data_IF_217076961015
#
_entry.id   IF_217076961015
#
_cell.length_a   1.000
_cell.length_b   1.000
_cell.length_c   1.000
_cell.angle_alpha   90.00
_cell.angle_beta   90.00
_cell.angle_gamma   90.00
#
_symmetry.space_group_name_H-M   'P 1'
#
loop_
_entity.id
_entity.type
_entity.pdbx_description
1 polymer ?
#
# COMPACT_ATOMS: atom_id res chain seq x y z
N UNK A 1 -18.05 -7.34 -5.22
CA UNK A 1 -16.74 -6.41 -5.49
C UNK A 1 -17.31 -4.97 -5.34
N UNK A 2 -17.31 -4.02 -6.00
CA UNK A 2 -17.63 -2.54 -6.23
C UNK A 2 -18.66 -1.70 -4.69
N UNK A 3 -19.18 -3.01 -4.53
CA UNK A 3 -20.31 -2.28 -3.50
C UNK A 3 -19.59 -2.95 -1.93
N UNK A 4 -18.45 -3.76 -1.65
CA UNK A 4 -17.82 -3.92 -0.97
C UNK A 4 -17.24 -3.20 -0.31
N UNK A 5 -16.09 -2.61 -0.90
CA UNK A 5 -14.66 -1.80 -1.01
C UNK A 5 -15.24 -0.77 -0.18
N UNK A 6 -16.42 -0.46 -0.74
CA UNK A 6 -17.10 1.25 -0.09
C UNK A 6 -17.97 1.05 0.27
N UNK A 7 -18.23 -0.20 1.28
CA UNK A 7 -18.91 -0.33 2.55
C UNK A 7 -17.57 -0.31 4.01
N UNK A 8 -17.08 -1.07 3.37
CA UNK A 8 -15.86 -1.12 4.73
C UNK A 8 -15.38 0.55 4.69
N UNK A 9 -15.31 1.19 3.65
CA UNK A 9 -14.68 2.63 4.12
C UNK A 9 -15.49 3.79 4.78
N UNK A 10 -16.91 3.51 4.20
CA UNK A 10 -18.26 3.84 4.79
C UNK A 10 -17.56 3.70 6.20
N UNK A 11 -17.58 2.54 6.62
CA UNK A 11 -17.71 1.72 7.71
C UNK A 11 -16.72 2.34 8.98
N UNK A 12 -15.13 2.43 8.14
CA UNK A 12 -14.46 3.17 8.66
C UNK A 12 -14.00 4.28 9.01
N UNK A 13 -14.63 4.72 8.16
CA UNK A 13 -14.92 6.50 8.28
C UNK A 13 -15.93 6.77 9.81
N UNK A 14 -16.96 5.68 9.70
CA UNK A 14 -18.34 6.39 10.91
C UNK A 14 -17.77 5.76 12.24
N UNK A 15 -16.71 4.77 12.37
CA UNK A 15 -16.68 4.19 13.74
C UNK A 15 -15.26 4.99 14.35
N UNK A 16 -15.74 6.35 14.97
CA UNK A 16 -14.74 7.33 15.59
C UNK A 16 -14.78 6.88 17.03
N UNK A 17 -15.29 5.25 18.39
CA UNK A 17 -15.36 4.90 18.76
C UNK A 17 -14.75 3.48 19.12
N UNK A 18 -13.67 3.80 19.86
CA UNK A 18 -12.83 2.17 20.29
C UNK A 18 -11.83 1.74 18.75
N UNK A 19 -11.71 1.72 18.07
CA UNK A 19 -11.40 1.52 16.48
C UNK A 19 -9.88 1.08 16.09
N UNK A 20 -9.35 0.03 17.42
CA UNK A 20 -8.03 -0.56 17.18
C UNK A 20 -7.79 -2.04 17.01
N UNK A 21 -8.56 -2.52 17.23
CA UNK A 21 -8.82 -4.50 17.26
C UNK A 21 -9.65 -4.72 16.17
N UNK A 22 -11.28 -3.86 16.05
CA UNK A 22 -11.89 -4.49 14.94
C UNK A 22 -11.65 -3.68 13.00
N UNK A 23 -10.87 -3.22 13.29
CA UNK A 23 -9.68 -2.79 11.99
C UNK A 23 -9.22 -3.63 11.36
N UNK A 24 -8.04 -3.71 12.43
CA UNK A 24 -6.78 -5.37 12.41
C UNK A 24 -7.59 -6.24 12.12
N UNK A 25 -8.71 -6.58 12.93
CA UNK A 25 -9.40 -8.29 12.78
C UNK A 25 -10.09 -8.37 11.57
N UNK A 26 -10.77 -7.21 10.99
CA UNK A 26 -11.73 -7.25 9.86
C UNK A 26 -10.76 -7.16 8.31
N UNK A 27 -9.31 -6.75 8.49
CA UNK A 27 -8.49 -6.73 7.12
C UNK A 27 -7.77 -7.78 7.61
N UNK A 28 -7.48 -8.60 8.21
CA UNK A 28 -6.70 -10.22 8.95
C UNK A 28 -7.93 -11.20 7.78
N UNK A 29 -8.82 -10.90 8.02
CA UNK A 29 -10.08 -11.94 7.30
C UNK A 29 -10.43 -11.64 5.61
N UNK A 30 -9.88 -10.66 5.38
CA UNK A 30 -10.46 -9.77 3.77
C UNK A 30 -8.91 -9.16 3.23
N UNK A 31 -8.05 -9.74 3.46
CA UNK A 31 -6.94 -9.29 3.22
C UNK A 31 -6.79 -9.03 1.67
N UNK A 32 -7.94 -10.06 0.55
CA UNK A 32 -7.92 -9.69 -1.07
C UNK A 32 -8.16 -8.18 -1.47
N UNK A 33 -9.10 -7.72 -0.16
CA UNK A 33 -8.57 -6.45 -0.65
C UNK A 33 -7.35 -5.47 -0.90
N UNK A 34 -6.63 -5.79 -0.35
CA UNK A 34 -5.40 -5.11 -0.65
C UNK A 34 -4.85 -5.30 -1.97
N UNK A 35 -4.90 -6.29 -2.43
CA UNK A 35 -4.92 -6.72 -3.91
C UNK A 35 -5.89 -5.66 -5.24
N UNK A 36 -7.05 -5.87 -4.78
CA UNK A 36 -7.61 -4.72 -5.69
C UNK A 36 -7.52 -3.55 -4.98
N UNK A 37 -6.93 -2.79 -3.97
CA UNK A 37 -6.87 -1.86 -3.91
C UNK A 37 -5.44 -1.19 -4.51
N UNK A 38 -4.49 -2.30 -4.45
CA UNK A 38 -2.93 -2.02 -5.31
C UNK A 38 -3.55 -2.13 -6.91
N UNK A 39 -4.41 -2.68 -7.20
CA UNK A 39 -4.74 -3.15 -8.69
C UNK A 39 -5.32 -1.93 -9.37
N UNK A 40 -5.88 -1.02 -8.20
CA UNK A 40 -6.71 0.12 -8.65
C UNK A 40 -6.01 1.72 -9.48
N UNK A 41 -4.39 1.22 -9.27
CA UNK A 41 -3.72 2.03 -10.02
C UNK A 41 -3.50 2.15 -11.54
N UNK A 42 -4.29 0.83 -11.99
CA UNK A 42 -4.77 0.77 -13.32
C UNK A 42 -6.35 1.49 -14.06
N UNK A 43 -6.73 2.22 -13.01
CA UNK A 43 -7.65 2.97 -13.16
C UNK A 43 -7.56 4.18 -12.54
N UNK A 44 -7.29 5.19 -13.28
CA UNK A 44 -6.66 6.14 -13.18
C UNK A 44 -8.40 7.32 -12.53
N UNK A 45 -9.50 7.10 -12.62
CA UNK A 45 -10.58 7.46 -12.04
C UNK A 45 -10.81 7.24 -10.59
N UNK A 46 -10.25 5.78 -10.17
CA UNK A 46 -10.52 5.62 -8.63
C UNK A 46 -8.83 5.30 -7.84
N UNK A 47 -7.42 5.56 -8.51
CA UNK A 47 -6.43 5.10 -8.41
C UNK A 47 -5.78 6.27 -7.07
N UNK A 48 -6.28 7.31 -7.48
CA UNK A 48 -5.94 8.02 -5.88
C UNK A 48 -6.62 7.76 -4.51
N UNK A 49 -8.33 7.79 -4.93
CA UNK A 49 -9.33 7.00 -3.93
C UNK A 49 -8.71 5.79 -3.15
N UNK A 50 -8.22 4.92 -3.83
CA UNK A 50 -8.08 3.90 -3.52
C UNK A 50 -6.86 3.66 -3.39
N UNK A 51 -5.37 4.60 -3.05
CA UNK A 51 -4.51 5.00 -3.07
C UNK A 51 -4.34 5.33 -1.28
N UNK A 52 -5.47 6.24 -1.41
CA UNK A 52 -5.22 7.11 0.44
C UNK A 52 -5.75 5.76 0.95
N UNK A 53 -6.65 4.85 0.94
CA UNK A 53 -7.57 3.92 1.66
C UNK A 53 -6.53 3.10 1.90
N UNK A 54 -5.73 2.88 1.05
CA UNK A 54 -4.61 1.56 0.83
C UNK A 54 -3.29 2.34 1.95
N UNK A 55 -2.75 2.88 1.75
CA UNK A 55 -2.16 4.07 2.81
C UNK A 55 -2.68 3.72 4.32
N UNK A 56 -4.10 3.90 4.92
CA UNK A 56 -4.25 3.85 5.85
C UNK A 56 -4.51 1.74 6.12
N UNK A 57 -4.69 1.56 5.19
CA UNK A 57 -4.51 -0.20 5.54
C UNK A 57 -3.03 -0.61 5.86
N UNK A 58 -1.92 -0.31 5.21
CA UNK A 58 -1.25 -0.35 5.12
C UNK A 58 -0.09 0.27 6.60
N UNK A 59 -0.70 0.78 7.64
CA UNK A 59 -0.28 1.60 8.91
C UNK A 59 -0.69 0.26 9.54
N UNK A 60 -1.57 -0.54 9.45
CA UNK A 60 -1.32 -1.68 10.34
C UNK A 60 -0.07 -3.08 9.85
N UNK A 61 0.82 -3.69 10.64
CA UNK A 61 2.06 -4.56 10.44
C UNK A 61 1.48 -5.89 9.62
N UNK A 62 0.32 -6.36 10.24
CA UNK A 62 -0.29 -7.44 9.14
C UNK A 62 -0.42 -7.17 7.75
N UNK A 63 -1.08 -5.90 7.64
CA UNK A 63 -1.35 -5.59 6.13
C UNK A 63 -0.32 -5.61 5.12
N UNK A 64 0.75 -4.20 5.82
CA UNK A 64 2.14 -4.40 5.24
C UNK A 64 2.69 -5.63 5.11
N UNK A 65 2.93 -6.79 6.04
CA UNK A 65 3.59 -7.94 5.72
C UNK A 65 3.36 -8.58 4.46
N UNK A 66 1.55 -8.69 4.39
CA UNK A 66 1.31 -9.35 3.51
C UNK A 66 1.40 -9.08 2.20
N UNK A 67 1.11 -7.42 1.90
CA UNK A 67 1.34 -6.80 0.88
C UNK A 67 2.97 -6.71 0.31
N UNK A 68 4.20 -7.03 1.67
CA UNK A 68 5.67 -7.08 1.26
C UNK A 68 5.55 -8.41 0.64
N UNK A 69 5.04 -9.78 0.78
CA UNK A 69 5.13 -11.08 0.63
C UNK A 69 4.40 -11.19 -0.72
N UNK A 70 3.58 -10.42 -1.00
CA UNK A 70 2.47 -10.95 -2.42
C UNK A 70 3.29 -10.14 -3.56
N UNK A 71 3.37 -10.51 -4.57
CA UNK A 71 3.19 -10.69 -5.90
C UNK A 71 3.36 -9.08 -6.62
N UNK A 72 2.21 -8.46 -5.78
CA UNK A 72 1.75 -7.04 -5.95
C UNK A 72 2.89 -6.23 -5.62
N UNK A 73 3.60 -6.46 -4.92
CA UNK A 73 4.82 -5.74 -4.26
C UNK A 73 5.67 -5.20 -5.60
N UNK A 74 5.80 -5.89 -6.31
CA UNK A 74 6.66 -5.28 -7.80
C UNK A 74 5.85 -4.39 -8.77
N UNK A 75 4.63 -5.14 -8.25
CA UNK A 75 3.70 -3.96 -9.15
C UNK A 75 3.71 -2.06 -9.23
N UNK A 76 4.44 -2.06 -8.19
CA UNK A 76 4.53 -0.54 -7.61
C UNK A 76 5.72 -0.08 -8.34
N UNK A 77 6.38 -0.60 -9.35
CA UNK A 77 7.86 -0.85 -10.17
C UNK A 77 7.03 0.05 -11.12
N UNK A 78 6.16 -0.53 -11.50
CA UNK A 78 5.14 -0.04 -12.95
C UNK A 78 4.23 1.20 -12.38
N UNK A 79 4.19 1.22 -11.50
CA UNK A 79 3.30 2.35 -11.50
C UNK A 79 3.68 3.86 -11.02
N UNK A 80 4.71 3.21 -10.17
CA UNK A 80 5.99 4.89 -10.31
C UNK A 80 5.78 5.56 -11.51
N UNK A 81 6.14 4.28 -12.42
CA UNK A 81 6.92 4.84 -13.74
C UNK A 81 5.66 5.51 -14.87
N UNK A 82 4.13 5.62 -14.13
CA UNK A 82 3.05 5.84 -14.72
C UNK A 82 3.64 7.23 -15.56
N UNK A 83 2.58 7.31 -16.57
CA UNK A 83 3.21 8.93 -17.36
C UNK A 83 2.11 10.08 -16.42
N UNK A 84 0.84 9.14 -16.00
CA UNK A 84 -0.12 10.36 -14.95
C UNK A 84 0.98 10.85 -13.60
N UNK A 85 1.18 12.03 -13.42
CA UNK A 85 2.10 12.18 -12.67
C UNK A 85 1.40 12.08 -11.16
N UNK A 86 0.38 12.50 -11.04
CA UNK A 86 -0.16 12.71 -9.75
C UNK A 86 -0.33 11.04 -9.03
N UNK A 87 -0.93 9.90 -9.79
CA UNK A 87 -1.10 8.70 -10.12
C UNK A 87 0.45 7.82 -9.52
N UNK A 88 1.54 8.31 -10.22
CA UNK A 88 2.71 7.92 -9.88
C UNK A 88 3.45 7.95 -8.60
N UNK A 89 3.31 9.98 -8.26
CA UNK A 89 3.36 9.76 -6.88
C UNK A 89 3.03 9.50 -5.63
N UNK A 90 1.95 8.80 -5.69
CA UNK A 90 0.68 8.41 -4.96
C UNK A 90 1.25 6.99 -4.99
N UNK A 91 1.61 6.20 -6.28
CA UNK A 91 1.89 4.92 -5.87
C UNK A 91 3.82 5.22 -5.20
N UNK A 92 4.64 5.79 -5.27
CA UNK A 92 5.46 6.64 -4.88
C UNK A 92 5.99 6.10 -3.48
N UNK A 93 4.85 7.27 -3.05
CA UNK A 93 4.64 7.15 -1.66
C UNK A 93 3.88 6.47 -1.05
N UNK A 94 2.93 5.57 -1.72
CA UNK A 94 2.43 4.30 -0.82
C UNK A 94 3.46 3.30 -0.39
N UNK A 95 4.73 3.32 -1.24
CA UNK A 95 5.43 1.83 -1.38
C UNK A 95 6.56 2.82 -0.72
N UNK A 96 6.89 4.11 -0.78
CA UNK A 96 7.91 4.58 0.47
C UNK A 96 7.11 4.32 1.75
N UNK A 97 6.28 4.47 2.00
CA UNK A 97 5.45 4.05 3.43
C UNK A 97 5.44 2.53 3.81
N UNK A 98 5.13 1.89 3.05
CA UNK A 98 5.22 0.54 2.98
C UNK A 98 6.71 0.01 3.56
N UNK A 99 7.65 0.75 3.08
CA UNK A 99 9.28 0.26 3.04
C UNK A 99 10.12 1.31 3.82
N UNK A 100 9.33 2.10 4.91
CA UNK A 100 9.48 2.48 5.97
C UNK A 100 8.70 2.59 7.31
N UNK A 101 7.61 2.32 7.17
CA UNK A 101 6.65 2.13 8.79
C UNK A 101 7.15 1.17 9.20
N UNK A 102 6.56 0.11 8.99
CA UNK A 102 7.31 -0.85 10.02
C UNK A 102 8.45 -2.16 9.71
N UNK A 103 9.63 -1.07 10.36
CA UNK A 103 11.29 -1.27 10.20
C UNK A 103 11.52 -3.29 9.91
N UNK A 104 10.77 -3.77 11.34
CA UNK A 104 11.34 -4.79 11.40
C UNK A 104 10.61 -5.74 10.06
N UNK A 105 9.65 -5.69 10.00
CA UNK A 105 9.07 -6.55 9.21
C UNK A 105 9.52 -5.65 7.34
N UNK A 106 9.99 -5.04 6.89
CA UNK A 106 11.11 -4.60 6.12
C UNK A 106 12.15 -4.99 6.19
N UNK A 107 13.07 -5.22 7.47
CA UNK A 107 14.33 -5.51 7.65
C UNK A 107 13.80 -6.87 7.29
N UNK A 108 13.19 -8.01 7.78
CA UNK A 108 12.85 -9.44 7.54
C UNK A 108 12.54 -9.71 6.08
N UNK A 109 11.65 -8.79 5.32
CA UNK A 109 11.29 -9.05 3.69
C UNK A 109 12.41 -9.16 3.56
N UNK A 110 13.50 -7.72 3.38
CA UNK A 110 14.78 -7.13 2.94
C UNK A 110 16.10 -8.51 3.02
N UNK A 111 15.96 -8.70 4.03
CA UNK A 111 17.03 -10.21 4.42
C UNK A 111 16.60 -11.55 3.61
N UNK A 112 15.48 -11.49 3.66
CA UNK A 112 14.98 -12.63 2.89
C UNK A 112 14.40 -12.59 1.22
N UNK A 113 15.12 -11.35 1.16
CA UNK A 113 14.85 -10.64 -1.11
C UNK A 113 15.99 -9.95 -1.29
N UNK A 114 16.99 -10.41 -1.45
CA UNK A 114 18.83 -9.46 -1.10
C UNK A 114 18.57 -8.50 -2.85
N UNK A 115 17.51 -8.91 -3.98
CA UNK A 115 17.64 -8.36 -5.12
C UNK A 115 16.65 -6.78 -4.79
N UNK A 116 16.17 -6.60 -3.90
CA UNK A 116 15.05 -5.56 -3.37
C UNK A 116 16.02 -4.67 -3.07
N UNK A 117 17.00 -4.92 -2.19
CA UNK A 117 17.89 -3.91 -1.88
C UNK A 117 18.91 -2.60 -2.87
N UNK A 118 19.38 -3.00 -4.38
CA UNK A 118 19.05 -2.44 -5.15
C UNK A 118 17.83 -1.47 -5.37
N UNK A 119 16.88 -2.26 -5.75
CA UNK A 119 15.76 -1.21 -5.88
C UNK A 119 15.14 -0.01 -4.94
N UNK A 120 15.04 -0.31 -3.56
CA UNK A 120 15.10 0.39 -2.29
C UNK A 120 15.92 1.71 -2.77
N UNK A 121 16.98 1.10 -2.82
CA UNK A 121 17.81 2.38 -3.05
C UNK A 121 17.81 3.31 -4.26
N UNK A 122 17.37 2.83 -5.08
CA UNK A 122 17.07 3.62 -6.27
C UNK A 122 15.75 4.44 -6.63
N UNK A 123 14.99 3.99 -5.54
CA UNK A 123 13.47 4.54 -5.09
C UNK A 123 14.08 5.95 -4.35
N UNK A 124 15.09 5.68 -2.88
CA UNK A 124 15.55 6.52 -2.58
C UNK A 124 15.75 7.72 -3.60
N UNK A 125 16.86 7.44 -4.19
CA UNK A 125 17.21 8.28 -5.15
C UNK A 125 15.82 8.98 -5.63
N UNK A 126 14.91 8.41 -6.95
CA UNK A 126 14.05 9.54 -7.44
C UNK A 126 13.57 10.12 -6.60
N UNK A 127 13.05 9.58 -5.15
CA UNK A 127 12.48 10.42 -4.10
C UNK A 127 12.87 11.66 -3.91
N UNK A 128 14.16 11.78 -3.56
CA UNK A 128 15.23 12.88 -3.50
C UNK A 128 15.09 13.83 -4.48
N UNK A 129 14.56 13.77 -6.00
CA UNK A 129 14.66 14.60 -7.23
C UNK A 129 13.55 15.47 -7.51
N UNK A 130 12.21 14.66 -5.92
CA UNK A 130 10.36 15.22 -6.46
C UNK A 130 10.37 16.44 -5.14
N UNK A 131 11.56 16.42 -4.12
CA UNK A 131 11.80 17.66 -3.76
C UNK A 131 12.29 19.14 -4.08
#
# INVERSE_FOLDING_TARGET
ARKDATQVVANLQRQQVQSRLIASDYLEKNMDIMDILISSYDNPEMALHYGTMLRECIRHQIVAKYVLESPDMKKFFDYIQLPNFDIAADAAATFKELMTRHKSTVAEFLSKNYEWHGCYAQLVKLLTVID
#
